data_IF_064180027474
#
_entry.id   IF_064180027474
#
_cell.length_a   1.000
_cell.length_b   1.000
_cell.length_c   1.000
_cell.angle_alpha   90.00
_cell.angle_beta   90.00
_cell.angle_gamma   90.00
#
_symmetry.space_group_name_H-M   'P 1'
#
loop_
_entity.id
_entity.type
_entity.pdbx_description
1 polymer ?
#
# COMPACT_ATOMS: atom_id res chain seq x y z
N UNK A 1 8.87 -32.59 -77.38
CA UNK A 1 7.64 -32.23 -76.31
C UNK A 1 7.77 -32.36 -74.77
N UNK A 2 8.75 -33.71 -74.70
CA UNK A 2 8.60 -34.81 -73.58
C UNK A 2 9.61 -33.21 -72.58
N UNK A 3 10.96 -32.89 -72.95
CA UNK A 3 11.86 -31.63 -72.29
C UNK A 3 11.41 -30.78 -71.76
N UNK A 4 10.09 -29.85 -72.44
CA UNK A 4 9.51 -28.84 -71.96
C UNK A 4 8.16 -28.84 -70.84
N UNK A 5 7.62 -30.43 -70.45
CA UNK A 5 6.84 -30.71 -69.74
C UNK A 5 7.48 -30.92 -68.36
N UNK A 6 8.39 -31.41 -68.37
CA UNK A 6 9.66 -31.71 -67.49
C UNK A 6 9.92 -30.54 -66.75
N UNK A 7 10.30 -29.46 -67.68
CA UNK A 7 10.90 -27.99 -67.24
C UNK A 7 9.85 -27.41 -66.45
N UNK A 8 8.67 -27.09 -66.83
CA UNK A 8 7.28 -26.66 -66.60
C UNK A 8 6.86 -27.53 -65.03
N UNK A 9 6.95 -29.08 -64.74
CA UNK A 9 6.60 -29.23 -63.69
C UNK A 9 7.65 -29.27 -62.36
N UNK A 10 9.06 -28.92 -62.96
CA UNK A 10 10.13 -28.88 -61.81
C UNK A 10 9.75 -27.24 -61.52
N UNK A 11 9.43 -26.21 -62.35
CA UNK A 11 9.27 -24.72 -62.12
C UNK A 11 7.82 -25.07 -60.87
N UNK A 12 6.78 -25.54 -61.11
CA UNK A 12 5.93 -25.71 -60.04
C UNK A 12 6.03 -25.66 -59.15
N UNK A 13 6.53 -27.24 -58.61
CA UNK A 13 7.35 -28.02 -57.85
C UNK A 13 8.27 -27.13 -56.69
N UNK A 14 9.16 -26.32 -57.19
CA UNK A 14 9.83 -25.23 -56.70
C UNK A 14 9.19 -23.71 -55.97
N UNK A 15 7.47 -23.37 -56.61
CA UNK A 15 7.35 -22.63 -56.20
C UNK A 15 6.31 -23.35 -54.69
N UNK A 16 6.22 -24.28 -54.37
CA UNK A 16 5.18 -24.78 -53.28
C UNK A 16 6.13 -24.60 -52.05
N UNK A 17 7.27 -24.99 -52.10
CA UNK A 17 8.67 -24.68 -50.77
C UNK A 17 8.72 -23.37 -50.46
N UNK A 18 8.49 -22.18 -50.87
CA UNK A 18 8.37 -20.40 -50.40
C UNK A 18 7.64 -20.63 -49.21
N UNK A 19 6.39 -21.39 -48.99
CA UNK A 19 5.12 -21.11 -48.39
C UNK A 19 5.40 -21.32 -46.49
N UNK A 20 6.86 -21.24 -46.11
CA UNK A 20 7.30 -20.81 -44.63
C UNK A 20 6.57 -19.60 -44.13
N UNK A 21 5.22 -19.49 -43.85
CA UNK A 21 4.64 -18.38 -43.42
C UNK A 21 5.27 -18.24 -42.21
N UNK A 22 6.50 -17.63 -42.16
CA UNK A 22 6.86 -16.66 -40.72
C UNK A 22 5.18 -16.20 -39.99
N UNK A 23 5.29 -17.57 -38.91
CA UNK A 23 4.11 -17.02 -37.69
C UNK A 23 4.72 -15.97 -36.72
N UNK A 24 4.12 -14.88 -37.08
CA UNK A 24 4.08 -14.04 -36.52
C UNK A 24 4.51 -14.33 -34.68
N UNK A 25 5.66 -13.82 -34.62
CA UNK A 25 6.01 -14.38 -33.16
C UNK A 25 5.64 -13.08 -32.32
N UNK A 26 4.51 -13.50 -31.89
CA UNK A 26 4.04 -12.84 -30.93
C UNK A 26 5.12 -11.78 -29.67
N UNK A 27 5.45 -10.57 -30.07
CA UNK A 27 6.72 -10.67 -29.07
C UNK A 27 6.07 -10.62 -27.52
N UNK A 28 6.31 -11.31 -26.94
CA UNK A 28 6.22 -11.51 -25.61
C UNK A 28 6.04 -9.95 -25.58
N UNK A 29 4.86 -8.94 -24.73
CA UNK A 29 4.32 -8.03 -24.06
C UNK A 29 5.63 -7.68 -22.64
N UNK A 30 6.42 -7.29 -23.13
CA UNK A 30 7.31 -6.85 -21.61
C UNK A 30 6.31 -6.29 -20.61
N UNK A 31 5.97 -7.18 -19.48
CA UNK A 31 4.70 -6.41 -18.49
C UNK A 31 5.91 -5.22 -17.96
N UNK A 32 4.77 -3.83 -17.87
CA UNK A 32 5.42 -2.91 -16.84
C UNK A 32 5.37 -3.38 -15.85
N UNK A 33 6.72 -3.06 -14.39
CA UNK A 33 6.75 -3.68 -13.50
C UNK A 33 6.68 -2.18 -12.82
N UNK A 34 5.90 -2.21 -11.83
CA UNK A 34 6.01 -1.32 -10.81
C UNK A 34 5.78 -1.69 -9.33
N UNK A 35 6.39 -1.28 -8.31
CA UNK A 35 6.65 -1.56 -6.98
C UNK A 35 5.31 -0.35 -6.18
N UNK A 36 4.94 -1.52 -5.34
CA UNK A 36 4.01 -0.91 -4.19
C UNK A 36 3.87 -1.16 -2.97
N UNK A 37 4.34 0.38 -2.17
CA UNK A 37 4.25 0.05 -1.02
C UNK A 37 3.16 -0.13 -0.13
N UNK A 38 2.98 -1.01 0.54
CA UNK A 38 1.89 -1.48 1.37
C UNK A 38 1.90 -1.32 3.00
N UNK A 39 0.80 -1.10 3.74
CA UNK A 39 0.60 -0.65 4.85
C UNK A 39 0.08 -1.94 5.89
N UNK A 40 -0.46 -1.98 7.17
CA UNK A 40 -0.41 -3.35 7.41
C UNK A 40 -1.95 -2.91 7.49
N UNK A 41 -2.73 -2.45 6.88
CA UNK A 41 -4.44 -2.01 6.86
C UNK A 41 -5.16 -2.71 5.92
N UNK A 42 -6.57 -2.48 6.07
CA UNK A 42 -7.50 -3.21 5.34
C UNK A 42 -7.36 -2.73 3.67
N UNK A 43 -6.43 -1.22 3.86
CA UNK A 43 -6.72 -0.71 2.43
C UNK A 43 -5.38 -1.40 1.57
N UNK A 44 -4.67 -1.87 2.10
CA UNK A 44 -4.17 -3.34 1.31
C UNK A 44 -4.40 -4.21 0.51
N UNK A 45 -5.79 -4.71 1.29
CA UNK A 45 -6.16 -5.92 0.90
C UNK A 45 -6.55 -5.77 -0.75
N UNK A 46 -6.99 -4.84 -1.42
CA UNK A 46 -7.60 -5.15 -3.03
C UNK A 46 -6.14 -5.93 -3.50
N UNK A 47 -4.75 -4.97 -3.36
CA UNK A 47 -3.34 -5.02 -3.84
C UNK A 47 -3.26 -6.52 -3.69
N UNK A 48 -3.31 -6.83 -2.25
CA UNK A 48 -2.70 -8.61 -1.97
C UNK A 48 -3.80 -9.38 -2.86
N UNK A 49 -5.03 -9.40 -2.81
CA UNK A 49 -5.94 -9.96 -3.49
C UNK A 49 -5.85 -10.30 -5.08
N UNK A 50 -5.35 -8.97 -5.66
CA UNK A 50 -5.18 -8.72 -6.93
C UNK A 50 -3.42 -9.43 -7.92
N UNK A 51 -2.96 -9.15 -6.78
CA UNK A 51 -1.57 -10.15 -6.78
C UNK A 51 -1.58 -11.87 -6.94
N UNK A 52 -2.83 -12.16 -5.61
CA UNK A 52 -3.05 -13.74 -5.62
C UNK A 52 -3.51 -14.40 -6.71
N UNK A 53 -4.95 -13.50 -6.98
CA UNK A 53 -5.54 -14.06 -7.97
C UNK A 53 -4.87 -13.46 -9.59
N UNK A 54 -3.78 -13.18 -9.61
CA UNK A 54 -3.05 -12.63 -11.09
C UNK A 54 -3.81 -11.73 -11.92
N UNK A 55 -4.69 -10.69 -10.91
CA UNK A 55 -5.37 -9.72 -11.72
C UNK A 55 -4.43 -8.80 -12.78
N UNK A 56 -2.87 -8.49 -12.02
CA UNK A 56 -2.40 -7.30 -12.32
C UNK A 56 -1.91 -7.90 -13.91
N UNK A 57 -1.19 -9.37 -13.98
CA UNK A 57 -0.84 -10.20 -15.21
C UNK A 57 -1.76 -10.37 -16.02
N UNK A 58 -3.19 -10.29 -15.54
CA UNK A 58 -4.08 -10.49 -16.58
C UNK A 58 -4.45 -8.53 -17.21
N UNK A 59 -4.23 -8.05 -16.66
CA UNK A 59 -3.98 -6.49 -17.09
C UNK A 59 -2.63 -6.42 -17.73
N UNK A 60 -1.54 -6.84 -18.15
CA UNK A 60 -0.42 -6.95 -18.18
C UNK A 60 0.14 -6.03 -17.74
N UNK A 61 0.48 -5.70 -16.53
CA UNK A 61 1.52 -5.44 -15.45
C UNK A 61 1.66 -6.22 -14.51
N UNK A 62 3.29 -6.33 -14.48
CA UNK A 62 3.47 -6.79 -13.38
C UNK A 62 3.49 -6.37 -12.06
N UNK A 63 3.39 -6.25 -10.54
CA UNK A 63 3.45 -6.01 -9.72
C UNK A 63 4.31 -6.25 -8.42
N UNK A 64 5.12 -5.54 -7.92
CA UNK A 64 5.74 -5.92 -6.97
C UNK A 64 5.40 -5.27 -5.41
N UNK A 65 4.94 -6.06 -4.58
CA UNK A 65 4.16 -5.71 -3.21
C UNK A 65 5.33 -5.51 -2.55
N UNK A 66 5.35 -4.09 -1.73
CA UNK A 66 6.42 -4.12 -0.75
C UNK A 66 5.73 -3.50 0.80
N UNK A 67 6.06 -4.42 1.77
CA UNK A 67 5.45 -4.43 3.35
C UNK A 67 5.92 -3.31 3.82
N UNK A 68 5.66 -2.38 4.41
CA UNK A 68 6.38 -1.41 5.46
C UNK A 68 5.58 -1.48 7.09
N UNK A 69 6.27 -1.30 7.36
CA UNK A 69 5.84 -0.67 9.28
C UNK A 69 4.70 -0.05 9.65
N UNK A 70 5.75 1.39 9.27
CA UNK A 70 5.39 2.74 9.15
C UNK A 70 4.95 3.80 8.24
N UNK A 71 4.03 4.59 8.36
CA UNK A 71 3.81 5.77 7.30
C UNK A 71 5.36 6.57 7.20
N UNK A 72 6.11 6.41 7.64
CA UNK A 72 7.54 6.71 7.99
C UNK A 72 8.41 6.54 6.90
N UNK A 73 8.52 4.94 6.45
CA UNK A 73 9.21 4.33 6.05
C UNK A 73 8.31 4.36 4.75
N UNK A 74 7.70 3.92 4.64
CA UNK A 74 6.80 3.84 3.45
C UNK A 74 6.80 5.67 2.36
N UNK A 75 6.73 6.27 3.04
CA UNK A 75 6.68 7.89 2.61
C UNK A 75 8.39 8.00 2.29
N UNK A 76 9.49 7.43 2.56
CA UNK A 76 10.83 7.98 2.08
C UNK A 76 11.06 7.24 1.17
N UNK A 77 10.29 5.70 1.16
CA UNK A 77 10.69 5.54 0.41
C UNK A 77 9.99 5.63 -1.36
N UNK A 78 8.99 6.29 -0.92
CA UNK A 78 8.41 6.60 -2.13
C UNK A 78 9.02 8.16 -2.36
N UNK A 79 9.63 8.47 -1.44
CA UNK A 79 10.19 10.20 -2.24
C UNK A 79 11.43 9.95 -2.57
N UNK A 80 11.96 8.47 -2.17
CA UNK A 80 13.04 8.69 -2.96
C UNK A 80 13.21 7.46 -4.05
N UNK A 81 12.11 7.74 -4.80
CA UNK A 81 11.86 6.68 -5.95
C UNK A 81 11.88 5.10 -5.82
N UNK A 82 12.35 4.36 -4.88
CA UNK A 82 12.02 3.16 -4.33
C UNK A 82 10.86 1.94 -4.51
N UNK A 83 9.67 3.35 -4.95
CA UNK A 83 8.39 3.05 -5.16
C UNK A 83 7.79 3.83 -6.19
N UNK A 84 6.75 3.19 -7.00
CA UNK A 84 6.19 3.81 -7.93
C UNK A 84 4.84 4.17 -7.49
N UNK A 85 4.41 3.81 -6.55
CA UNK A 85 2.75 3.93 -5.80
C UNK A 85 3.31 3.22 -4.38
N UNK A 86 1.74 3.60 -3.20
CA UNK A 86 1.95 3.27 -2.20
C UNK A 86 0.20 3.51 -1.79
N UNK A 87 0.08 2.59 -0.98
CA UNK A 87 -0.57 2.64 0.19
C UNK A 87 -0.62 3.48 0.91
N UNK A 88 -1.51 4.78 1.06
CA UNK A 88 -1.57 6.44 1.73
C UNK A 88 -2.62 7.25 2.24
N UNK A 89 -2.02 8.11 2.61
CA UNK A 89 -3.29 9.03 2.93
C UNK A 89 -3.24 10.55 2.37
N UNK A 90 -4.24 11.29 2.67
CA UNK A 90 -4.49 12.78 1.70
C UNK A 90 -3.04 13.45 2.74
N UNK A 91 -2.89 13.10 3.87
CA UNK A 91 -2.14 14.37 4.47
C UNK A 91 -0.46 13.89 4.27
N UNK A 92 -0.12 12.46 3.70
CA UNK A 92 1.05 12.24 2.95
C UNK A 92 1.15 12.70 1.78
N UNK A 93 0.23 12.96 0.91
CA UNK A 93 -0.05 13.31 -0.42
C UNK A 93 0.43 15.07 -0.41
N UNK A 94 -0.54 15.76 0.47
CA UNK A 94 -0.20 17.08 0.92
C UNK A 94 1.11 17.60 1.52
N UNK A 95 1.77 16.46 2.26
CA UNK A 95 3.07 16.61 2.70
C UNK A 95 3.91 16.73 1.52
N UNK A 96 4.24 15.35 0.66
CA UNK A 96 5.20 15.48 -0.40
C UNK A 96 4.95 16.43 -1.44
N UNK A 97 3.92 16.63 -1.76
CA UNK A 97 3.82 17.85 -2.63
C UNK A 97 4.27 19.39 -2.35
N UNK A 98 4.01 19.46 -0.82
CA UNK A 98 4.65 20.97 -0.38
C UNK A 98 5.86 20.54 -0.36
N UNK A 99 6.61 19.32 -0.11
CA UNK A 99 7.92 19.21 -0.46
C UNK A 99 8.66 19.03 -1.43
N UNK A 100 7.97 19.60 -2.67
CA UNK A 100 7.79 19.84 -4.04
C UNK A 100 8.05 18.09 -4.73
N UNK A 101 7.73 17.11 -4.37
CA UNK A 101 7.55 15.67 -4.95
C UNK A 101 5.86 15.97 -5.43
N UNK A 102 6.50 15.08 -6.89
CA UNK A 102 5.40 15.29 -7.79
C UNK A 102 4.58 13.83 -7.61
N UNK A 103 3.79 13.43 -6.53
CA UNK A 103 2.73 12.59 -5.72
C UNK A 103 0.80 12.84 -6.56
N UNK A 104 0.36 12.16 -7.00
CA UNK A 104 -0.95 11.79 -7.73
C UNK A 104 -1.92 10.87 -6.65
N UNK A 105 -3.21 11.19 -6.14
CA UNK A 105 -3.98 10.29 -5.51
C UNK A 105 -4.94 9.88 -6.57
N UNK A 106 -4.53 8.35 -7.22
CA UNK A 106 -5.42 7.79 -7.99
C UNK A 106 -6.59 7.20 -7.73
N UNK A 107 -7.21 6.85 -6.47
CA UNK A 107 -7.81 5.89 -5.67
C UNK A 107 -8.46 5.97 -4.21
N UNK A 108 -9.28 6.10 -4.01
CA UNK A 108 -9.61 6.12 -2.97
C UNK A 108 -9.94 4.53 -2.11
N UNK A 109 -9.93 4.45 -0.97
CA UNK A 109 -10.12 3.51 -0.08
C UNK A 109 -10.65 3.69 1.41
N UNK A 110 -11.64 3.08 2.32
CA UNK A 110 -12.54 3.30 2.96
C UNK A 110 -11.80 3.39 4.40
N UNK A 111 -10.51 3.67 4.36
CA UNK A 111 -9.86 2.75 5.54
C UNK A 111 -10.24 4.01 6.85
N UNK A 112 -9.72 3.33 7.91
CA UNK A 112 -10.30 4.41 8.88
C UNK A 112 -9.69 4.07 10.44
N UNK A 113 -9.25 4.88 11.24
CA UNK A 113 -8.36 4.87 12.50
C UNK A 113 -9.40 4.75 13.79
N UNK A 114 -8.80 4.08 14.75
CA UNK A 114 -9.41 3.92 15.84
C UNK A 114 -8.34 4.01 17.16
N UNK A 115 -8.90 5.14 18.32
CA UNK A 115 -8.21 5.13 19.43
C UNK A 115 -8.89 4.34 20.30
N UNK A 116 -7.60 3.60 20.55
CA UNK A 116 -7.94 2.26 21.65
C UNK A 116 -7.11 2.47 22.83
N UNK A 117 -7.66 2.76 24.40
CA UNK A 117 -7.54 2.51 25.34
C UNK A 117 -7.01 1.00 25.35
N UNK A 118 -6.06 0.49 26.45
CA UNK A 118 -5.76 -0.70 26.92
C UNK A 118 -6.20 -1.04 27.77
N UNK A 119 -6.80 -2.19 28.34
CA UNK A 119 -7.42 -3.04 29.29
C UNK A 119 -7.56 -2.71 29.88
N UNK A 120 -6.46 -2.14 31.38
CA UNK A 120 -6.06 -2.24 32.08
C UNK A 120 -5.35 -0.74 32.59
N UNK A 121 -6.16 0.67 31.51
CA UNK A 121 -5.65 1.79 31.70
C UNK A 121 -6.54 2.34 32.31
N UNK A 122 -7.73 2.26 32.79
CA UNK A 122 -8.69 2.73 33.24
C UNK A 122 -9.23 3.72 32.44
N UNK A 123 -9.24 3.63 30.98
CA UNK A 123 -9.52 4.76 30.17
C UNK A 123 -11.04 4.16 30.16
N UNK A 124 -12.10 4.93 30.10
CA UNK A 124 -13.21 4.90 29.75
C UNK A 124 -13.83 6.02 28.94
N UNK A 125 -13.48 6.70 28.14
CA UNK A 125 -13.64 8.07 27.65
C UNK A 125 -12.99 9.34 27.31
N UNK A 126 -12.71 9.85 26.29
CA UNK A 126 -11.49 10.30 25.59
C UNK A 126 -11.17 11.60 26.71
N UNK A 127 -11.74 11.72 27.78
CA UNK A 127 -11.49 12.79 29.19
C UNK A 127 -10.43 12.04 29.49
N UNK A 128 -10.45 11.19 29.71
CA UNK A 128 -9.46 10.13 30.38
C UNK A 128 -7.88 10.10 29.99
N UNK A 129 -7.95 10.53 29.08
CA UNK A 129 -6.33 10.51 28.29
C UNK A 129 -5.61 11.51 28.86
N UNK A 130 -6.09 12.62 29.94
CA UNK A 130 -5.37 13.88 30.69
C UNK A 130 -4.37 13.31 31.31
N UNK A 131 -3.07 13.91 31.07
CA UNK A 131 -2.04 13.48 31.46
C UNK A 131 -1.56 11.98 31.23
N UNK A 132 -2.09 11.01 30.36
CA UNK A 132 -1.94 9.61 29.92
C UNK A 132 -0.59 9.91 29.08
N UNK A 133 0.26 8.55 28.81
CA UNK A 133 1.35 8.96 27.41
C UNK A 133 0.11 8.00 26.15
N UNK A 134 0.34 8.51 25.35
CA UNK A 134 -0.76 8.14 24.19
C UNK A 134 0.69 7.77 22.97
N UNK A 135 0.64 6.57 21.91
CA UNK A 135 1.27 6.45 21.01
C UNK A 135 1.15 7.25 19.97
N UNK A 136 2.02 7.96 19.28
CA UNK A 136 2.20 8.41 17.96
C UNK A 136 3.01 8.30 17.02
N UNK A 137 2.79 8.79 15.71
CA UNK A 137 3.46 8.73 14.62
C UNK A 137 3.53 10.02 14.39
N UNK A 138 4.75 10.81 14.45
CA UNK A 138 4.65 12.21 14.16
C UNK A 138 5.20 12.35 12.83
N UNK A 139 4.11 13.73 12.51
CA UNK A 139 4.03 13.99 10.72
C UNK A 139 3.15 13.47 10.45
N UNK A 140 2.68 12.11 10.58
CA UNK A 140 1.57 11.20 9.52
C UNK A 140 -0.11 11.52 9.99
N UNK A 141 -0.74 10.88 9.84
CA UNK A 141 -2.28 10.74 9.83
C UNK A 141 -2.48 10.20 11.42
N UNK A 142 -1.87 9.61 12.15
CA UNK A 142 -1.88 9.11 13.04
C UNK A 142 -1.56 10.22 13.90
N UNK A 143 -0.86 11.04 14.16
CA UNK A 143 -0.99 12.36 14.91
C UNK A 143 -2.32 12.78 14.67
N UNK A 144 -2.28 13.48 13.18
CA UNK A 144 -3.50 14.09 13.01
C UNK A 144 -4.51 13.59 13.61
N UNK A 145 -5.07 12.38 13.60
CA UNK A 145 -6.77 11.76 14.22
C UNK A 145 -6.53 11.69 15.57
N UNK A 146 -5.16 11.80 16.40
CA UNK A 146 -5.20 11.89 17.71
C UNK A 146 -5.74 13.26 17.70
N UNK A 147 -5.11 14.28 17.21
CA UNK A 147 -5.18 15.86 17.94
C UNK A 147 -6.72 16.08 17.46
N UNK A 148 -6.98 15.50 16.07
CA UNK A 148 -8.60 15.86 16.05
C UNK A 148 -9.36 15.25 16.80
N UNK A 149 -9.13 13.98 17.24
CA UNK A 149 -10.12 13.18 18.04
C UNK A 149 -9.89 13.88 20.10
N UNK A 150 -8.99 14.89 20.38
CA UNK A 150 -8.34 15.19 21.69
C UNK A 150 -9.62 16.87 21.52
N UNK A 151 -9.67 17.17 20.36
CA UNK A 151 -9.90 18.42 19.62
C UNK A 151 -11.64 18.23 19.85
N UNK A 152 -12.25 17.42 19.29
CA UNK A 152 -13.59 17.04 19.25
C UNK A 152 -14.19 16.78 20.73
N UNK A 153 -13.00 16.41 21.62
CA UNK A 153 -14.04 16.12 22.91
C UNK A 153 -13.54 17.36 24.00
N UNK A 154 -13.00 18.44 23.38
CA UNK A 154 -12.54 20.26 23.99
C UNK A 154 -10.98 19.40 24.56
N UNK A 155 -10.61 19.19 23.96
CA UNK A 155 -9.08 18.61 24.81
C UNK A 155 -7.93 19.47 23.77
N UNK A 156 -6.66 19.47 24.69
CA UNK A 156 -5.44 20.22 23.51
C UNK A 156 -4.34 18.77 23.31
N UNK A 157 -3.60 19.06 22.32
CA UNK A 157 -2.34 18.23 22.01
C UNK A 157 -1.52 18.37 23.48
N UNK A 158 -1.45 19.07 24.39
CA UNK A 158 -0.62 19.59 25.56
C UNK A 158 -1.76 18.72 26.76
N UNK A 159 -2.83 18.33 26.79
CA UNK A 159 -3.09 17.70 27.78
C UNK A 159 -2.87 16.30 27.72
N UNK A 160 -1.87 15.76 26.60
CA UNK A 160 -1.47 14.31 26.90
C UNK A 160 0.02 13.96 26.87
N UNK A 161 0.53 13.18 26.93
CA UNK A 161 2.05 12.79 26.88
C UNK A 161 2.36 11.99 25.05
N UNK A 162 2.70 12.32 24.48
CA UNK A 162 2.39 11.94 22.98
C UNK A 162 4.04 11.36 22.86
N UNK A 163 4.09 9.54 22.84
CA UNK A 163 4.94 8.66 22.96
C UNK A 163 5.67 8.92 21.42
N UNK A 164 6.27 8.59 20.72
CA UNK A 164 6.79 8.33 19.29
C UNK A 164 7.17 7.09 19.55
N UNK A 165 6.01 6.19 18.45
CA UNK A 165 6.18 5.08 18.16
C UNK A 165 5.34 4.52 16.83
N UNK A 166 6.49 4.85 15.54
CA UNK A 166 5.96 5.06 13.88
C UNK A 166 5.43 3.42 13.65
N UNK A 167 6.16 2.55 14.53
CA UNK A 167 5.73 0.90 13.72
C UNK A 167 4.10 1.01 14.08
N UNK A 168 3.34 0.55 13.39
CA UNK A 168 1.72 0.28 13.78
C UNK A 168 1.84 -1.03 14.66
N UNK A 169 2.59 -2.53 14.20
CA UNK A 169 2.95 -3.58 15.00
C UNK A 169 3.39 -3.44 16.34
N UNK A 170 4.07 -2.60 16.56
CA UNK A 170 5.08 -2.17 17.87
C UNK A 170 4.20 -1.72 18.79
N UNK A 171 3.06 -0.59 18.08
CA UNK A 171 1.71 0.14 19.09
C UNK A 171 0.64 -0.68 19.45
N UNK A 172 0.34 -1.74 18.62
CA UNK A 172 -0.29 -2.86 18.99
C UNK A 172 0.27 -3.79 20.23
N UNK A 173 1.63 -4.31 19.97
CA UNK A 173 2.01 -5.05 21.15
C UNK A 173 2.59 -4.16 22.52
N UNK A 174 2.38 -3.41 22.50
CA UNK A 174 2.59 -2.16 23.52
C UNK A 174 1.59 -1.69 24.18
N UNK A 175 0.48 -1.66 23.48
CA UNK A 175 -1.07 -1.78 24.34
C UNK A 175 -1.59 -2.75 24.59
N UNK A 176 -0.67 -3.99 24.02
CA UNK A 176 -1.68 -5.43 24.17
C UNK A 176 -1.22 -5.76 25.86
N UNK A 177 0.24 -5.27 25.63
CA UNK A 177 1.18 -5.87 26.84
C UNK A 177 0.80 -4.70 28.19
N UNK A 178 0.53 -3.88 28.30
CA UNK A 178 0.09 -3.33 29.30
C UNK A 178 0.72 -1.82 29.09
N UNK A 179 2.42 -1.51 28.65
CA UNK A 179 2.42 -0.68 28.25
C UNK A 179 2.36 0.78 28.15
N UNK A 180 1.17 1.24 27.55
CA UNK A 180 0.74 2.19 26.66
C UNK A 180 -0.81 1.61 27.16
N UNK A 181 -1.04 3.75 27.87
CA UNK A 181 -2.38 3.76 28.24
C UNK A 181 -3.50 3.79 26.98
N UNK A 182 -2.92 4.48 25.94
CA UNK A 182 -3.98 4.31 24.35
C UNK A 182 -3.02 4.61 23.21
N UNK A 183 -3.46 4.29 21.97
CA UNK A 183 -2.91 4.35 20.74
C UNK A 183 -3.91 4.39 19.70
N UNK A 184 -3.62 5.08 18.53
CA UNK A 184 -4.39 5.48 17.47
C UNK A 184 -3.79 3.91 16.71
N UNK A 185 -4.84 3.15 15.98
CA UNK A 185 -4.72 2.18 15.14
C UNK A 185 -5.55 2.33 13.70
N UNK A 186 -4.60 1.83 12.62
CA UNK A 186 -5.66 1.46 11.67
C UNK A 186 -6.31 0.11 11.60
N UNK A 187 -7.42 -0.23 11.02
CA UNK A 187 -8.28 -1.75 11.03
C UNK A 187 -6.81 -2.54 10.16
N UNK A 188 -6.92 -3.95 10.24
CA UNK A 188 -7.58 -4.64 11.26
C UNK A 188 -6.94 -4.28 12.38
N UNK A 189 -5.66 -3.97 12.93
CA UNK A 189 -4.78 -3.33 14.18
C UNK A 189 -5.94 -3.35 15.15
N UNK A 190 -6.61 -2.30 15.05
CA UNK A 190 -7.76 -1.89 16.02
C UNK A 190 -8.47 -3.02 16.63
N UNK A 191 -9.28 -3.76 15.74
CA UNK A 191 -10.05 -4.99 15.75
C UNK A 191 -9.18 -6.04 16.87
N UNK A 192 -7.79 -6.16 16.26
CA UNK A 192 -7.17 -7.06 16.89
C UNK A 192 -6.61 -6.96 17.98
N UNK A 193 -6.28 -5.49 18.58
CA UNK A 193 -6.34 -4.89 20.16
C UNK A 193 -7.38 -4.77 21.24
N UNK A 194 -8.81 -4.59 20.35
CA UNK A 194 -9.93 -4.98 21.16
C UNK A 194 -10.53 -6.81 21.69
N UNK A 195 -9.85 -7.76 20.50
CA UNK A 195 -10.41 -8.96 20.61
C UNK A 195 -8.97 -9.36 21.53
N UNK A 196 -8.06 -8.89 22.00
CA UNK A 196 -7.10 -9.58 22.97
C UNK A 196 -7.22 -8.90 24.39
#
# INVERSE_FOLDING_TARGET
MMKRFLAAALSCLLLLMAGCGSQPQEKEKKLSKLTIGLMPDTDSIPFIIAAEHGYFAEEGVEVELVPFKSAMERDAALQSGNLDGAISDLLAVIFARSGGFSVHATSYTDGNYNLIAGNDSGIASVGDLRGKEIAVSRNTIIEYVTDEILAANGMREQDIAKIVIPQIPVRLEMLQSGNLAAAVLPEPMASVAVAS
#
